data_IF_679309943117
#
_entry.id   IF_679309943117
#
_cell.length_a   1.000
_cell.length_b   1.000
_cell.length_c   1.000
_cell.angle_alpha   90.00
_cell.angle_beta   90.00
_cell.angle_gamma   90.00
#
_symmetry.space_group_name_H-M   'P 1'
#
loop_
_entity.id
_entity.type
_entity.pdbx_description
1 polymer ?
#
# COMPACT_ATOMS: atom_id res chain seq x y z
N UNK A 1 -2.86 -17.95 2.51
CA UNK A 1 -1.80 -16.95 3.08
C UNK A 1 -2.15 -16.10 2.72
N UNK A 2 -2.31 -14.76 4.23
CA UNK A 2 -2.44 -12.83 3.75
C UNK A 2 -1.28 -12.93 2.57
N UNK A 3 -1.28 -11.89 2.35
CA UNK A 3 -0.31 -10.76 1.49
C UNK A 3 -0.68 -9.27 2.13
N UNK A 4 0.00 -8.76 2.50
CA UNK A 4 0.11 -7.40 2.73
C UNK A 4 1.40 -6.22 1.92
N UNK A 5 0.78 -5.54 1.22
CA UNK A 5 1.82 -4.67 0.54
C UNK A 5 2.31 -3.37 1.29
N UNK A 6 3.51 -3.39 1.79
CA UNK A 6 4.17 -2.14 1.87
C UNK A 6 4.74 -1.66 0.95
N UNK A 7 4.36 -0.47 0.57
CA UNK A 7 5.02 0.27 -0.38
C UNK A 7 5.20 2.01 -0.04
N UNK A 8 6.28 2.20 -0.51
CA UNK A 8 6.66 3.80 0.36
C UNK A 8 7.61 4.38 -0.77
N UNK A 9 8.29 5.60 -0.09
CA UNK A 9 8.90 6.60 -0.76
C UNK A 9 9.95 6.93 0.29
N UNK A 10 11.02 6.75 0.35
CA UNK A 10 12.04 7.19 1.32
C UNK A 10 13.20 7.79 0.92
N UNK A 11 13.62 9.30 1.21
CA UNK A 11 15.25 10.17 0.60
C UNK A 11 15.69 9.73 1.66
N UNK A 12 16.03 9.58 3.37
CA UNK A 12 17.38 9.52 3.74
C UNK A 12 17.15 8.06 4.37
N UNK A 13 16.57 7.23 3.92
CA UNK A 13 16.55 5.63 4.38
C UNK A 13 15.24 5.45 5.42
N UNK A 14 15.23 6.61 6.53
CA UNK A 14 13.77 6.59 7.43
C UNK A 14 13.04 5.84 7.20
N UNK A 15 12.49 6.18 6.45
CA UNK A 15 10.69 5.25 5.75
C UNK A 15 10.99 4.54 5.31
N UNK A 16 12.52 3.67 5.00
CA UNK A 16 12.70 2.51 4.53
C UNK A 16 12.74 1.97 5.56
N UNK A 17 13.44 2.39 6.40
CA UNK A 17 13.70 1.40 7.94
C UNK A 17 12.13 1.44 8.52
N UNK A 18 11.09 1.99 8.74
CA UNK A 18 10.20 2.04 9.34
C UNK A 18 9.12 1.41 8.19
N UNK A 19 9.38 0.89 7.32
CA UNK A 19 8.62 -0.04 6.25
C UNK A 19 8.98 -1.27 6.62
N UNK A 20 10.87 -1.75 6.48
CA UNK A 20 11.35 -2.88 6.93
C UNK A 20 10.47 -3.39 8.52
N UNK A 21 10.50 -2.64 9.27
CA UNK A 21 9.48 -2.84 10.99
C UNK A 21 7.76 -3.04 10.33
N UNK A 22 7.04 -2.48 9.82
CA UNK A 22 5.94 -2.93 9.37
C UNK A 22 5.98 -3.98 8.61
N UNK A 23 6.71 -4.50 7.48
CA UNK A 23 6.67 -5.86 7.34
C UNK A 23 7.31 -7.05 8.38
N UNK A 24 8.58 -6.54 9.36
CA UNK A 24 8.51 -7.66 10.05
C UNK A 24 7.48 -8.30 11.13
N UNK A 25 6.74 -7.11 11.06
CA UNK A 25 5.24 -7.42 12.54
C UNK A 25 4.18 -8.45 11.33
N UNK A 26 3.92 -7.81 10.39
CA UNK A 26 2.98 -8.73 9.64
C UNK A 26 4.06 -9.82 8.84
N UNK A 27 5.02 -10.19 8.27
CA UNK A 27 5.67 -11.29 8.51
C UNK A 27 5.43 -12.13 9.63
N UNK A 28 5.86 -11.55 10.91
CA UNK A 28 5.15 -12.67 12.34
C UNK A 28 3.99 -12.48 12.34
N UNK A 29 3.07 -12.02 11.99
CA UNK A 29 1.96 -12.18 11.90
C UNK A 29 1.16 -13.58 10.72
N UNK A 30 1.77 -13.82 10.56
CA UNK A 30 2.11 -15.04 9.43
C UNK A 30 1.57 -14.67 7.88
N UNK A 31 1.81 -13.29 7.60
CA UNK A 31 1.54 -12.57 5.99
C UNK A 31 2.82 -12.48 5.17
N UNK A 32 2.27 -13.03 3.70
CA UNK A 32 3.49 -12.66 3.02
C UNK A 32 3.93 -11.05 2.31
N UNK A 33 4.89 -10.73 3.04
CA UNK A 33 5.05 -9.20 2.91
C UNK A 33 6.52 -9.47 2.04
N UNK A 34 6.39 -8.06 1.08
CA UNK A 34 7.81 -7.59 0.60
C UNK A 34 7.73 -6.40 0.55
N UNK A 35 8.70 -5.54 1.30
CA UNK A 35 8.36 -4.02 0.97
C UNK A 35 9.36 -3.63 -0.56
N UNK A 36 8.63 -2.53 -1.14
CA UNK A 36 8.84 -1.87 -2.02
C UNK A 36 8.40 -0.72 -2.45
N UNK A 37 9.80 -0.06 -2.67
CA UNK A 37 9.91 1.56 -3.16
C UNK A 37 8.96 1.66 -3.91
N UNK A 38 8.19 2.82 -4.12
CA UNK A 38 7.20 3.09 -4.97
C UNK A 38 7.40 3.18 -6.36
N UNK A 39 8.84 3.71 -6.91
CA UNK A 39 9.49 3.76 -7.97
C UNK A 39 9.49 2.33 -8.43
N UNK A 40 9.45 0.97 -7.92
CA UNK A 40 9.60 -0.14 -7.99
C UNK A 40 8.27 -1.50 -8.05
N UNK A 41 7.03 -0.47 -6.93
CA UNK A 41 5.89 -0.97 -7.17
C UNK A 41 5.01 -1.06 -8.71
N UNK A 42 4.61 -2.15 -8.89
CA UNK A 42 3.20 -2.48 -10.25
C UNK A 42 2.23 -1.81 -9.87
N UNK A 43 1.60 -1.48 -10.94
CA UNK A 43 0.23 -0.65 -11.00
C UNK A 43 -0.85 -1.42 -10.10
N UNK A 44 -0.57 -2.82 -10.50
CA UNK A 44 -1.48 -4.15 -10.14
C UNK A 44 -0.82 -4.12 -8.85
N UNK A 45 -0.15 -3.93 -8.60
CA UNK A 45 0.01 -4.84 -7.02
C UNK A 45 -1.18 -4.60 -5.94
N UNK A 46 -1.97 -3.85 -6.04
CA UNK A 46 -2.61 -3.50 -5.26
C UNK A 46 -3.56 -4.49 -5.15
N UNK A 47 -4.16 -5.01 -6.22
CA UNK A 47 -4.86 -6.09 -6.83
C UNK A 47 -4.38 -7.78 -6.53
N UNK A 48 -3.43 -7.82 -6.02
CA UNK A 48 -2.40 -9.13 -5.74
C UNK A 48 -2.43 -8.92 -4.11
N UNK A 49 -2.76 -8.01 -3.44
CA UNK A 49 -2.47 -8.11 -1.64
C UNK A 49 -3.75 -7.67 -1.12
N UNK A 50 -4.28 -8.48 0.14
CA UNK A 50 -4.88 -8.35 0.80
C UNK A 50 -5.08 -6.89 1.93
N UNK A 51 -4.31 -6.11 1.78
CA UNK A 51 -4.06 -5.07 2.58
C UNK A 51 -2.90 -4.49 2.12
N UNK A 52 -2.98 -3.14 2.63
CA UNK A 52 -1.84 -1.80 2.02
C UNK A 52 -1.31 -1.35 3.00
N UNK A 53 -0.28 -0.97 3.51
CA UNK A 53 0.89 -0.07 4.19
C UNK A 53 1.58 0.98 3.16
N UNK A 54 0.16 1.80 2.44
CA UNK A 54 1.26 2.88 1.93
C UNK A 54 2.12 3.73 3.36
N UNK A 55 3.46 4.33 3.09
CA UNK A 55 4.66 4.91 3.64
C UNK A 55 5.32 5.96 3.00
N UNK A 56 5.36 7.37 3.61
CA UNK A 56 5.99 8.43 3.03
C UNK A 56 7.36 8.98 4.19
N UNK A 57 8.17 9.58 3.63
CA UNK A 57 8.90 10.83 4.13
C UNK A 57 7.75 11.79 3.97
N UNK A 58 8.01 12.94 4.55
CA UNK A 58 7.48 14.36 4.82
C UNK A 58 8.43 15.36 3.61
N UNK A 59 7.40 15.39 2.13
CA UNK A 59 7.79 16.19 1.35
C UNK A 59 7.36 17.77 1.10
N UNK A 60 7.93 18.84 1.63
CA UNK A 60 6.57 19.49 1.85
C UNK A 60 5.17 19.76 2.35
N UNK A 61 5.18 18.87 3.49
CA UNK A 61 3.82 18.87 4.33
C UNK A 61 2.97 18.27 3.27
N UNK A 62 3.51 16.99 2.54
CA UNK A 62 3.14 15.97 0.92
C UNK A 62 3.59 14.48 1.22
N UNK A 63 3.31 14.18 0.40
CA UNK A 63 3.79 12.54 0.83
C UNK A 63 5.06 12.87 -0.38
N UNK A 64 5.81 11.91 -0.87
CA UNK A 64 7.00 11.73 -1.18
C UNK A 64 6.67 11.06 -2.68
N UNK A 65 7.41 11.80 -3.87
CA UNK A 65 7.02 11.64 -5.50
C UNK A 65 6.77 10.61 -5.99
N UNK A 66 7.65 9.63 -5.57
CA UNK A 66 7.70 8.13 -5.75
C UNK A 66 6.44 7.47 -5.05
N UNK A 67 5.92 7.76 -3.83
CA UNK A 67 4.43 7.07 -3.41
C UNK A 67 3.58 7.67 -4.38
N UNK A 68 3.57 8.86 -4.52
CA UNK A 68 2.35 9.38 -5.41
C UNK A 68 2.38 9.11 -6.89
N UNK A 69 3.45 9.14 -7.80
CA UNK A 69 3.68 8.16 -8.41
C UNK A 69 3.06 6.96 -8.92
N UNK A 70 3.53 6.22 -8.01
CA UNK A 70 2.74 4.81 -7.50
C UNK A 70 1.41 4.87 -7.98
N UNK A 71 0.45 5.66 -6.86
CA UNK A 71 -0.44 5.83 -6.27
C UNK A 71 -1.28 6.48 -8.26
N UNK A 72 -0.94 7.19 -8.25
CA UNK A 72 -1.47 7.59 -10.07
C UNK A 72 -1.40 6.57 -11.15
N UNK A 73 0.14 5.76 -11.25
CA UNK A 73 -0.38 4.74 -12.09
C UNK A 73 -1.37 3.67 -11.57
N UNK A 74 -1.99 3.29 -10.37
CA UNK A 74 -2.36 2.20 -9.89
C UNK A 74 -3.69 2.47 -9.65
N UNK A 75 -4.16 3.98 -9.86
CA UNK A 75 -5.87 4.35 -9.57
C UNK A 75 -6.32 3.87 -10.76
N UNK A 76 -6.12 3.83 -12.22
CA UNK A 76 -7.05 3.36 -13.08
C UNK A 76 -6.78 1.91 -13.20
N UNK A 77 -6.16 1.27 -13.48
CA UNK A 77 -5.87 -0.18 -13.18
C UNK A 77 -6.60 -1.06 -11.79
N UNK A 78 -6.86 0.06 -10.93
CA UNK A 78 -7.61 -0.84 -9.89
C UNK A 78 -8.95 -0.17 -9.12
N UNK A 79 -9.14 0.52 -10.09
CA UNK A 79 -10.63 1.39 -9.82
C UNK A 79 -11.53 0.31 -9.61
N UNK A 80 -12.64 0.54 -8.61
CA UNK A 80 -13.62 -0.77 -7.88
C UNK A 80 -13.18 -2.01 -8.04
N UNK A 81 -11.80 -2.30 -7.65
CA UNK A 81 -11.70 -3.47 -7.48
C UNK A 81 -11.09 -3.75 -6.07
N UNK A 82 -10.43 -2.22 -5.73
CA UNK A 82 -9.87 -2.09 -3.92
C UNK A 82 -10.63 -1.47 -2.73
N UNK A 83 -11.68 -1.46 -3.47
CA UNK A 83 -13.10 -0.40 -2.70
C UNK A 83 -13.09 -1.44 -1.42
N UNK A 84 -13.29 -1.06 -0.33
CA UNK A 84 -12.65 -1.42 1.36
C UNK A 84 -11.56 -2.27 1.49
N UNK A 85 -10.40 -2.64 0.84
CA UNK A 85 -9.61 -2.73 1.34
C UNK A 85 -8.91 -2.36 2.50
N UNK A 86 -8.27 -3.00 3.32
CA UNK A 86 -7.86 -2.65 4.33
C UNK A 86 -6.57 -1.48 4.45
N UNK A 87 -6.45 -0.74 4.67
CA UNK A 87 -5.21 0.11 5.19
C UNK A 87 -4.86 0.75 6.12
N UNK A 88 -2.82 0.79 6.21
CA UNK A 88 -3.05 1.55 7.24
C UNK A 88 -1.28 2.40 7.19
N UNK A 89 -1.69 3.62 7.29
CA UNK A 89 0.00 4.33 6.67
C UNK A 89 0.80 4.87 8.01
N UNK A 90 2.35 5.10 7.40
CA UNK A 90 3.03 5.24 8.37
C UNK A 90 3.96 6.67 7.51
N UNK A 91 4.67 7.69 8.42
CA UNK A 91 5.15 8.04 7.56
C UNK A 91 5.98 8.32 8.78
N UNK A 92 7.36 9.15 7.87
CA UNK A 92 8.63 9.43 8.71
C UNK A 92 8.87 11.33 8.80
N UNK A 93 9.07 11.88 9.56
CA UNK A 93 9.68 13.44 9.02
C UNK A 93 10.62 13.99 10.21
N UNK A 94 11.42 14.89 9.85
CA UNK A 94 12.00 15.93 10.61
C UNK A 94 10.75 17.21 11.00
N UNK A 95 9.74 17.33 11.15
CA UNK A 95 8.90 18.31 11.68
C UNK A 95 7.84 18.17 12.33
N UNK A 96 6.75 18.42 11.39
CA UNK A 96 5.33 17.81 12.09
C UNK A 96 4.44 16.80 11.26
N UNK A 97 4.71 16.43 10.51
CA UNK A 97 4.29 14.83 10.10
C UNK A 97 3.24 15.35 9.50
N UNK A 98 2.60 16.04 8.69
CA UNK A 98 1.21 16.18 8.19
C UNK A 98 1.10 15.85 6.97
N UNK A 99 2.15 15.36 6.60
CA UNK A 99 2.19 14.61 5.29
C UNK A 99 0.87 13.24 5.23
N UNK A 100 0.83 12.53 6.38
CA UNK A 100 -0.25 11.41 6.54
C UNK A 100 -0.94 11.68 5.94
N UNK A 101 -1.86 13.32 5.92
CA UNK A 101 -3.08 13.54 5.66
C UNK A 101 -3.76 13.33 3.70
N UNK A 102 -2.28 13.72 3.39
CA UNK A 102 -2.23 13.59 1.99
C UNK A 102 -2.35 12.20 1.72
N UNK A 103 -1.94 10.96 2.06
CA UNK A 103 -1.85 9.42 2.33
C UNK A 103 -3.26 8.82 2.39
N UNK A 104 -3.93 9.68 3.43
CA UNK A 104 -5.59 9.38 4.09
C UNK A 104 -6.41 10.19 2.67
N UNK A 105 -6.25 11.29 1.97
CA UNK A 105 -6.78 12.06 1.18
C UNK A 105 -6.56 10.83 0.05
N UNK A 106 -6.20 10.13 -0.77
CA UNK A 106 -5.61 8.97 -1.83
C UNK A 106 -6.22 8.16 -1.45
N UNK A 107 -6.15 7.41 -0.40
CA UNK A 107 -6.70 6.24 0.07
C UNK A 107 -8.33 6.38 -0.13
N UNK A 108 -8.97 7.37 0.26
CA UNK A 108 -10.84 7.80 0.32
C UNK A 108 -10.75 8.00 -1.61
N UNK A 109 -10.22 8.16 -2.02
CA UNK A 109 -10.23 8.21 -3.69
C UNK A 109 -10.33 6.79 -4.13
N UNK A 110 -9.46 5.99 -3.35
CA UNK A 110 -9.37 4.48 -3.84
C UNK A 110 -10.41 4.07 -3.04
N UNK A 111 -11.34 4.50 -2.49
CA UNK A 111 -12.03 3.72 -1.85
C UNK A 111 -11.57 2.47 -0.57
N UNK A 112 -10.29 2.78 -0.18
CA UNK A 112 -9.68 1.64 0.97
C UNK A 112 -10.51 2.47 2.46
N UNK A 113 -10.47 1.36 2.91
CA UNK A 113 -10.88 1.18 4.40
C UNK A 113 -9.43 1.13 5.40
N UNK A 114 -9.47 2.17 6.05
CA UNK A 114 -8.69 2.82 7.00
C UNK A 114 -8.95 1.88 8.16
N UNK A 115 -8.05 1.07 8.90
CA UNK A 115 -8.26 0.11 9.69
C UNK A 115 -7.43 0.47 11.12
N UNK A 116 -6.83 1.40 11.23
CA UNK A 116 -5.44 2.37 12.14
C UNK A 116 -5.22 3.55 11.64
N UNK A 117 -5.29 3.90 12.93
CA UNK A 117 -4.55 5.81 12.98
C UNK A 117 -2.83 5.62 12.10
N UNK A 118 -2.86 6.46 11.36
CA UNK A 118 -1.38 6.72 10.48
C UNK A 118 -0.37 6.74 11.80
N UNK A 119 0.59 5.95 11.64
CA UNK A 119 1.80 5.76 12.30
C UNK A 119 2.84 7.28 12.19
N UNK A 120 3.32 8.07 12.97
CA UNK A 120 3.74 9.14 12.82
C UNK A 120 5.40 9.17 13.57
N UNK A 121 6.50 9.01 12.57
CA UNK A 121 7.48 8.97 13.38
C UNK A 121 8.56 10.05 12.99
N UNK A 122 9.15 10.42 14.21
CA UNK A 122 10.21 11.74 14.12
C UNK A 122 11.42 11.23 13.91
N UNK A 123 12.16 11.34 12.76
CA UNK A 123 13.58 10.85 12.48
C UNK A 123 13.93 9.51 11.90
N UNK A 124 14.52 8.52 12.54
CA UNK A 124 14.78 7.43 12.23
C UNK A 124 14.11 6.78 13.66
N UNK A 125 13.22 5.46 13.02
CA UNK A 125 12.19 4.70 14.39
C UNK A 125 13.21 4.61 15.56
N UNK A 126 12.73 4.19 16.27
CA UNK A 126 13.29 3.75 17.84
C UNK A 126 12.36 3.76 18.97
N UNK A 127 12.52 2.79 19.41
CA UNK A 127 11.81 2.74 20.68
C UNK A 127 10.56 1.95 20.48
N UNK A 128 9.45 2.99 20.82
CA UNK A 128 8.25 3.05 20.85
C UNK A 128 7.86 3.25 19.51
N UNK A 129 8.17 4.28 18.40
CA UNK A 129 8.16 3.81 17.28
C UNK A 129 7.83 2.38 16.64
N UNK A 130 9.26 1.94 16.97
CA UNK A 130 9.73 0.33 16.40
C UNK A 130 8.33 -0.35 16.67
N UNK A 131 7.80 -0.49 18.29
CA UNK A 131 6.55 -0.78 18.36
C UNK A 131 5.42 -0.55 17.94
N UNK A 132 5.15 0.50 17.69
CA UNK A 132 4.12 1.02 17.03
C UNK A 132 3.66 0.48 15.27
N UNK A 133 4.85 0.62 14.88
CA UNK A 133 4.96 0.11 12.96
C UNK A 133 4.86 -1.50 13.24
N UNK A 134 5.85 -2.22 13.96
CA UNK A 134 5.44 -4.10 14.41
C UNK A 134 4.01 -3.85 14.59
N UNK A 135 3.21 -3.11 15.77
CA UNK A 135 1.70 -3.58 15.82
C UNK A 135 0.37 -2.96 14.64
N UNK A 136 1.50 -2.02 13.61
CA UNK A 136 0.40 -1.63 12.48
C UNK A 136 1.02 -2.92 11.56
N UNK A 137 2.16 -3.71 11.18
CA UNK A 137 1.77 -4.91 10.75
C UNK A 137 1.22 -5.69 10.70
N UNK A 138 1.20 -6.30 12.23
CA UNK A 138 0.49 -7.17 12.24
C UNK A 138 -1.17 -6.81 12.47
N UNK A 139 -1.51 -5.72 12.72
CA UNK A 139 -3.02 -4.97 12.37
C UNK A 139 -3.28 -5.10 10.73
N UNK A 140 -2.52 -5.45 9.99
CA UNK A 140 -2.74 -5.55 8.34
C UNK A 140 -3.09 -6.67 8.84
N UNK A 141 -2.21 -7.84 9.07
CA UNK A 141 -1.87 -8.58 9.08
C UNK A 141 -3.51 -9.63 9.36
N UNK A 142 -4.01 -9.14 10.37
CA UNK A 142 -5.03 -9.49 10.85
C UNK A 142 -6.61 -9.01 10.47
N UNK A 143 -6.53 -7.97 9.49
CA UNK A 143 -7.65 -7.84 9.23
C UNK A 143 -8.42 -8.10 8.04
N UNK A 144 -7.34 -8.62 7.25
CA UNK A 144 -7.52 -9.92 5.89
C UNK A 144 -8.58 -11.17 6.32
N UNK A 145 -8.66 -11.45 7.44
CA UNK A 145 -9.83 -12.60 8.06
C UNK A 145 -10.99 -12.22 7.59
N UNK A 146 -11.50 -10.49 8.04
CA UNK A 146 -12.47 -9.99 8.10
C UNK A 146 -12.95 -9.21 6.93
N UNK A 147 -12.16 -9.23 5.96
CA UNK A 147 -12.19 -8.32 4.65
C UNK A 147 -12.56 -9.78 3.69
N UNK A 148 -13.84 -9.69 3.31
CA UNK A 148 -14.58 -10.91 2.36
C UNK A 148 -14.00 -11.10 0.85
N UNK A 149 -13.22 -11.88 0.41
CA UNK A 149 -12.40 -12.43 -1.04
C UNK A 149 -13.16 -11.63 -2.27
N UNK A 150 -12.24 -10.60 -2.41
CA UNK A 150 -13.12 -9.74 -3.63
C UNK A 150 -13.11 -10.45 -4.53
N UNK A 151 -13.99 -10.27 -5.39
CA UNK A 151 -14.61 -10.98 -6.62
C UNK A 151 -13.20 -11.36 -7.48
N UNK A 152 -12.49 -12.48 -8.11
CA UNK A 152 -11.39 -12.96 -8.60
C UNK A 152 -11.53 -12.44 -10.22
N UNK A 153 -10.51 -11.42 -10.21
CA UNK A 153 -10.79 -11.04 -11.90
C UNK A 153 -11.07 -12.51 -12.78
N UNK A 154 -11.92 -12.18 -13.52
CA UNK A 154 -12.49 -13.00 -14.71
C UNK A 154 -11.21 -12.65 -15.67
N UNK A 155 -10.07 -13.16 -15.96
CA UNK A 155 -9.41 -12.66 -16.86
C UNK A 155 -9.90 -12.81 -18.42
N UNK A 156 -10.23 -11.34 -18.68
CA UNK A 156 -10.61 -11.33 -20.54
C UNK A 156 -9.59 -11.79 -21.07
N UNK A 157 -9.72 -13.16 -21.52
CA UNK A 157 -8.87 -13.36 -22.66
C UNK A 157 -10.05 -12.24 -24.10
N UNK A 158 -8.92 -11.64 -24.46
CA UNK A 158 -9.13 -11.32 -26.14
C UNK A 158 -9.75 -11.83 -26.55
N UNK A 159 -11.11 -11.77 -27.11
CA UNK A 159 -11.49 -12.78 -28.60
C UNK A 159 -10.95 -12.48 -29.38
N UNK A 160 -10.02 -13.61 -30.05
CA UNK A 160 -9.82 -13.48 -31.24
C UNK A 160 -10.55 -13.90 -31.83
N UNK A 161 -10.60 -12.56 -32.87
CA UNK A 161 -11.97 -12.31 -34.39
C UNK A 161 -11.28 -12.76 -34.89
N UNK A 162 -11.95 -13.67 -35.27
CA UNK A 162 -12.21 -15.11 -36.42
C UNK A 162 -12.92 -14.15 -37.57
N UNK A 163 -12.38 -13.43 -38.37
CA UNK A 163 -13.78 -13.24 -38.95
C UNK A 163 -12.58 -12.84 -40.56
N UNK A 164 -12.26 -13.32 -41.53
CA UNK A 164 -11.51 -13.48 -42.76
C UNK A 164 -12.04 -14.15 -43.40
N UNK A 165 -13.60 -14.23 -43.55
CA UNK A 165 -13.61 -15.08 -44.24
C UNK A 165 -13.25 -14.08 -45.92
N UNK A 166 -12.35 -14.41 -46.60
CA UNK A 166 -12.84 -14.27 -47.64
C UNK A 166 -12.94 -15.01 -49.23
N UNK A 167 -14.40 -14.01 -49.47
CA UNK A 167 -14.68 -15.20 -50.64
C UNK A 167 -14.25 -14.38 -52.12
N UNK A 168 -14.18 -15.10 -53.09
CA UNK A 168 -13.68 -14.90 -54.32
C UNK A 168 -14.42 -14.27 -55.06
#
# INVERSE_FOLDING_TARGET
MTKVLVVYCSMSGNTRAAAEVVAAGAKGAGARVTPKEGSQARPQDPLECDAAAPGSHDAFSYMGGALKDFLDRAFYPTQGHVTDKPYAAFVTHGGEGKEGKSIESLAQVFKLKRIAPTVSVQGEPARQAIADLEELGVTLAAATRTWGNPPRLVSHRPHADDSLGVAS
#
